data_IF_834663667636
#
_entry.id   IF_834663667636
#
_cell.length_a   1.000
_cell.length_b   1.000
_cell.length_c   1.000
_cell.angle_alpha   90.00
_cell.angle_beta   90.00
_cell.angle_gamma   90.00
#
_symmetry.space_group_name_H-M   'P 1'
#
loop_
_entity.id
_entity.type
_entity.pdbx_description
1 polymer ?
#
# COMPACT_ATOMS: atom_id res chain seq x y z
N UNK A 1 9.87 -29.22 27.58
CA UNK A 1 9.00 -27.57 27.85
C UNK A 1 8.34 -26.92 27.00
N UNK A 2 6.85 -27.16 27.30
CA UNK A 2 5.61 -26.76 26.55
C UNK A 2 5.10 -26.29 24.95
N UNK A 3 4.92 -27.08 24.40
CA UNK A 3 4.37 -27.09 23.19
C UNK A 3 2.70 -26.97 23.51
N UNK A 4 2.53 -25.84 24.25
CA UNK A 4 1.20 -25.93 24.11
C UNK A 4 0.17 -24.54 24.00
N UNK A 5 1.37 -24.02 23.39
CA UNK A 5 0.81 -22.69 22.73
C UNK A 5 0.78 -22.59 21.39
N UNK A 6 -0.09 -22.39 20.01
CA UNK A 6 0.27 -22.19 19.16
C UNK A 6 1.31 -20.59 18.41
N UNK A 7 2.01 -20.90 17.63
CA UNK A 7 3.29 -19.80 16.80
C UNK A 7 2.86 -18.97 16.91
N UNK A 8 3.12 -17.83 17.67
CA UNK A 8 2.65 -16.45 17.86
C UNK A 8 2.40 -15.87 15.87
N UNK A 9 3.26 -16.19 15.07
CA UNK A 9 3.18 -15.87 13.82
C UNK A 9 1.81 -16.19 13.16
N UNK A 10 1.52 -17.87 13.51
CA UNK A 10 0.37 -18.62 12.91
C UNK A 10 -1.09 -18.08 13.73
N UNK A 11 -0.75 -17.73 15.08
CA UNK A 11 -2.25 -17.24 15.54
C UNK A 11 -2.80 -15.76 15.11
N UNK A 12 -1.10 -14.56 14.64
CA UNK A 12 -1.48 -13.55 14.14
C UNK A 12 -2.16 -13.63 12.45
N UNK A 13 -1.38 -14.75 11.72
CA UNK A 13 -2.34 -15.10 10.98
C UNK A 13 -3.71 -15.65 11.08
N UNK A 14 -4.34 -16.38 11.86
CA UNK A 14 -5.66 -17.09 12.23
C UNK A 14 -6.41 -15.87 12.31
N UNK A 15 -6.19 -14.90 13.61
CA UNK A 15 -6.19 -13.58 13.90
C UNK A 15 -7.39 -13.09 12.80
N UNK A 16 -6.43 -12.92 11.86
CA UNK A 16 -6.30 -12.25 10.83
C UNK A 16 -7.36 -12.36 9.49
N UNK A 17 -7.23 -13.42 9.18
CA UNK A 17 -8.40 -14.50 9.06
C UNK A 17 -9.73 -14.36 9.51
N UNK A 18 -9.64 -14.85 10.31
CA UNK A 18 -11.31 -14.29 11.68
C UNK A 18 -11.99 -13.46 11.70
N UNK A 19 -10.43 -12.14 11.52
CA UNK A 19 -11.21 -10.94 12.13
C UNK A 19 -11.54 -10.55 13.33
N UNK A 20 -11.33 -11.61 13.96
CA UNK A 20 -11.71 -11.60 15.19
C UNK A 20 -10.05 -12.40 16.16
N UNK A 21 -10.15 -12.59 17.79
CA UNK A 21 -9.58 -12.69 18.31
C UNK A 21 -9.55 -14.61 18.61
N UNK A 22 -8.23 -15.07 18.50
CA UNK A 22 -9.03 -16.40 18.35
C UNK A 22 -9.12 -17.16 19.72
N UNK A 23 -10.24 -17.56 20.19
CA UNK A 23 -10.24 -18.49 21.31
C UNK A 23 -9.60 -19.35 21.96
N UNK A 24 -9.53 -19.42 23.02
CA UNK A 24 -8.81 -20.24 23.79
C UNK A 24 -9.17 -22.33 23.70
N UNK A 25 -10.24 -22.48 23.09
CA UNK A 25 -10.06 -23.80 22.33
C UNK A 25 -10.32 -23.71 21.35
N UNK A 26 -10.41 -22.92 20.47
CA UNK A 26 -9.97 -23.18 18.73
C UNK A 26 -8.69 -23.18 18.75
N UNK A 27 -7.75 -22.41 19.17
CA UNK A 27 -6.27 -22.53 19.23
C UNK A 27 -5.50 -24.08 19.80
N UNK A 28 -6.36 -24.89 20.51
CA UNK A 28 -5.87 -26.17 20.97
C UNK A 28 -6.46 -26.98 19.91
N UNK A 29 -7.63 -27.24 19.02
CA UNK A 29 -7.99 -27.78 18.02
C UNK A 29 -7.38 -27.48 17.00
N UNK A 30 -6.64 -26.35 16.70
CA UNK A 30 -5.66 -26.00 15.51
C UNK A 30 -4.67 -26.56 15.22
N UNK A 31 -4.05 -26.70 16.98
CA UNK A 31 -2.56 -26.94 17.79
C UNK A 31 -2.84 -28.67 17.42
N UNK A 32 -3.55 -29.36 17.92
CA UNK A 32 -3.80 -30.83 17.27
C UNK A 32 -4.38 -31.40 15.81
N UNK A 33 -4.83 -30.28 15.43
CA UNK A 33 -4.80 -30.66 13.70
C UNK A 33 -3.72 -30.47 13.00
N UNK A 34 -3.03 -29.63 13.34
CA UNK A 34 -1.48 -29.25 12.98
C UNK A 34 -0.20 -30.37 13.60
N UNK A 35 -0.71 -30.94 14.81
CA UNK A 35 -0.03 -32.29 14.88
C UNK A 35 -0.26 -33.41 14.23
N UNK A 36 -1.42 -33.90 14.26
CA UNK A 36 -1.73 -34.91 13.10
C UNK A 36 -1.45 -34.94 12.32
N UNK A 37 -1.53 -33.92 11.34
CA UNK A 37 -0.90 -33.30 9.84
C UNK A 37 0.79 -33.31 10.05
N UNK A 38 1.46 -33.23 11.28
CA UNK A 38 3.13 -33.28 11.45
C UNK A 38 3.30 -34.58 11.75
N UNK A 39 2.04 -35.45 11.98
CA UNK A 39 2.57 -36.47 11.98
C UNK A 39 2.09 -37.70 11.05
N UNK A 40 1.05 -37.44 10.14
CA UNK A 40 0.62 -38.22 8.98
C UNK A 40 1.74 -37.99 7.84
N UNK A 41 2.28 -36.93 8.34
CA UNK A 41 3.67 -36.46 7.30
C UNK A 41 5.30 -37.21 7.68
N UNK A 42 5.24 -36.97 9.12
CA UNK A 42 6.52 -38.25 9.43
C UNK A 42 6.12 -39.51 8.77
N UNK A 43 5.31 -40.15 8.82
CA UNK A 43 4.54 -41.68 8.89
C UNK A 43 4.60 -42.16 7.53
N UNK A 44 4.39 -40.64 6.22
CA UNK A 44 4.54 -40.75 4.82
C UNK A 44 6.33 -40.89 4.52
N UNK A 45 6.69 -40.55 5.59
CA UNK A 45 8.34 -40.51 5.06
C UNK A 45 9.60 -41.03 5.50
N UNK A 46 8.95 -42.33 6.15
CA UNK A 46 9.49 -43.42 6.93
C UNK A 46 9.31 -44.43 6.25
N UNK A 47 9.46 -44.79 5.61
CA UNK A 47 9.84 -46.49 4.58
C UNK A 47 8.80 -47.40 4.05
N UNK A 48 8.85 -48.55 3.04
CA UNK A 48 7.78 -48.85 1.79
C UNK A 48 7.90 -50.58 3.08
N UNK A 49 7.03 -50.87 3.60
CA UNK A 49 6.63 -52.25 4.48
C UNK A 49 5.82 -52.29 5.14
N UNK A 50 4.73 -53.02 4.61
CA UNK A 50 3.82 -53.58 5.75
C UNK A 50 2.50 -52.96 6.01
N UNK A 51 1.49 -53.31 4.69
CA UNK A 51 0.21 -53.87 4.71
C UNK A 51 -1.30 -53.71 5.61
N UNK A 52 -2.56 -53.53 6.16
CA UNK A 52 -2.63 -53.93 4.92
C UNK A 52 -4.02 -52.75 4.54
N UNK A 53 -4.49 -53.06 3.40
CA UNK A 53 -5.67 -52.50 2.75
C UNK A 53 -6.87 -52.08 3.51
N UNK A 54 -7.63 -51.19 3.78
CA UNK A 54 -9.04 -51.09 3.14
C UNK A 54 -9.39 -49.84 2.77
N UNK A 55 -9.72 -50.33 1.20
CA UNK A 55 -10.31 -49.82 0.04
C UNK A 55 -11.49 -48.72 0.34
N UNK A 56 -11.26 -47.49 -0.30
CA UNK A 56 -12.01 -47.07 -0.57
C UNK A 56 -12.37 -46.68 -1.79
N UNK A 57 -13.32 -46.65 -2.74
CA UNK A 57 -13.72 -46.44 -3.91
C UNK A 57 -13.26 -44.50 -3.80
N UNK A 58 -12.83 -43.89 -4.16
CA UNK A 58 -12.78 -42.69 -4.89
C UNK A 58 -12.04 -42.66 -6.24
N UNK A 59 -13.23 -43.21 -7.24
CA UNK A 59 -13.44 -42.09 -8.38
C UNK A 59 -12.66 -40.73 -8.18
N UNK A 60 -11.59 -40.02 -8.70
CA UNK A 60 -11.24 -39.00 -9.39
C UNK A 60 -10.03 -39.18 -10.37
N UNK A 61 -10.01 -38.54 -11.21
CA UNK A 61 -8.97 -38.65 -11.78
C UNK A 61 -7.79 -37.58 -11.74
N UNK A 62 -6.66 -37.74 -11.54
CA UNK A 62 -5.65 -36.85 -10.67
C UNK A 62 -6.32 -35.53 -11.30
N UNK A 63 -5.93 -34.43 -10.68
CA UNK A 63 -6.09 -33.05 -11.47
C UNK A 63 -4.91 -32.88 -12.05
N UNK A 64 -4.94 -32.49 -13.30
CA UNK A 64 -3.78 -32.01 -14.28
C UNK A 64 -2.65 -31.05 -13.33
N UNK A 65 -1.41 -31.58 -13.45
CA UNK A 65 0.15 -30.90 -12.74
C UNK A 65 -0.26 -29.53 -12.86
N UNK A 66 -0.48 -28.59 -11.70
CA UNK A 66 -1.00 -27.87 -11.46
C UNK A 66 1.49 -27.44 -11.31
N UNK A 67 1.71 -26.19 -12.39
CA UNK A 67 3.23 -26.41 -12.07
C UNK A 67 3.63 -26.77 -10.85
N UNK A 68 5.00 -27.41 -11.53
CA UNK A 68 5.63 -28.42 -10.86
C UNK A 68 5.98 -27.83 -9.77
N UNK A 69 6.14 -27.78 -8.17
CA UNK A 69 6.67 -26.95 -7.63
C UNK A 69 7.61 -26.83 -7.00
N UNK A 70 8.77 -27.35 -8.18
CA UNK A 70 10.14 -27.20 -8.56
C UNK A 70 10.11 -26.20 -9.59
N UNK A 71 9.35 -25.50 -10.55
CA UNK A 71 9.44 -24.04 -11.37
C UNK A 71 8.62 -23.09 -10.42
N UNK A 72 7.65 -23.48 -9.27
CA UNK A 72 7.60 -22.22 -8.74
C UNK A 72 8.41 -21.98 -7.55
N UNK A 73 9.41 -22.57 -7.61
CA UNK A 73 10.86 -22.41 -6.61
C UNK A 73 11.89 -21.82 -7.28
N UNK A 74 12.09 -22.28 -8.72
CA UNK A 74 12.22 -21.45 -9.84
C UNK A 74 12.49 -19.84 -10.00
N UNK A 75 10.86 -19.75 -10.23
CA UNK A 75 10.70 -18.66 -10.67
C UNK A 75 10.68 -17.56 -9.15
N UNK A 76 10.45 -18.16 -7.75
CA UNK A 76 10.81 -17.31 -6.64
C UNK A 76 12.30 -16.74 -7.02
N UNK A 77 12.91 -17.87 -7.18
CA UNK A 77 14.73 -17.65 -6.71
C UNK A 77 15.00 -16.68 -7.85
N UNK A 78 14.40 -16.64 -9.37
CA UNK A 78 14.33 -15.48 -10.52
C UNK A 78 14.26 -14.34 -9.97
N UNK A 79 12.80 -14.22 -9.59
CA UNK A 79 12.23 -12.58 -8.83
C UNK A 79 13.23 -12.40 -7.84
N UNK A 80 13.40 -12.98 -6.53
CA UNK A 80 14.18 -12.94 -5.49
C UNK A 80 15.62 -12.12 -5.98
N UNK A 81 16.13 -12.46 -6.86
CA UNK A 81 17.10 -12.23 -7.78
C UNK A 81 17.21 -10.93 -8.29
N UNK A 82 16.31 -10.80 -8.91
CA UNK A 82 16.24 -9.55 -10.20
C UNK A 82 15.39 -8.68 -8.88
N UNK A 83 14.42 -8.76 -8.10
CA UNK A 83 14.32 -7.70 -6.83
C UNK A 83 15.80 -7.11 -6.28
N UNK A 84 16.47 -7.53 -5.29
CA UNK A 84 17.65 -7.79 -4.88
C UNK A 84 18.45 -6.75 -5.97
N UNK A 85 18.84 -7.14 -7.75
CA UNK A 85 19.27 -6.14 -8.73
C UNK A 85 18.57 -5.00 -8.23
N UNK A 86 17.52 -4.82 -8.36
CA UNK A 86 16.47 -3.52 -8.48
C UNK A 86 16.87 -2.58 -7.12
N UNK A 87 16.71 -3.42 -6.28
CA UNK A 87 16.85 -2.87 -5.40
C UNK A 87 18.11 -2.07 -4.89
N UNK A 88 19.20 -2.78 -5.23
CA UNK A 88 21.10 -2.25 -5.36
C UNK A 88 21.08 -0.85 -6.32
N UNK A 89 20.39 -0.99 -7.28
CA UNK A 89 19.65 -0.24 -8.16
C UNK A 89 19.48 1.44 -7.89
N UNK A 90 18.07 1.10 -7.46
CA UNK A 90 17.70 2.13 -6.78
C UNK A 90 18.37 2.87 -5.46
N UNK A 91 19.45 2.18 -4.45
CA UNK A 91 19.96 2.37 -3.33
C UNK A 91 21.43 3.28 -4.22
N UNK A 92 21.67 2.70 -5.32
CA UNK A 92 22.57 3.46 -5.96
C UNK A 92 21.95 4.72 -6.30
N UNK A 93 20.76 4.76 -6.84
CA UNK A 93 20.22 5.86 -7.58
C UNK A 93 20.43 7.06 -6.66
N UNK A 94 19.50 6.66 -5.62
CA UNK A 94 19.36 7.39 -4.28
C UNK A 94 20.53 8.14 -3.55
N UNK A 95 22.01 7.47 -3.78
CA UNK A 95 23.56 7.54 -2.88
C UNK A 95 23.71 9.08 -3.86
N UNK A 96 23.85 8.76 -5.47
CA UNK A 96 24.14 9.41 -6.30
C UNK A 96 22.98 10.89 -6.71
N UNK A 97 22.11 10.53 -5.96
CA UNK A 97 21.42 11.90 -5.94
C UNK A 97 21.33 13.39 -4.35
N UNK A 98 22.10 12.06 -3.26
CA UNK A 98 22.24 12.46 -2.26
C UNK A 98 23.46 13.23 -2.45
N UNK A 99 24.57 13.00 -3.07
CA UNK A 99 25.90 13.47 -3.14
C UNK A 99 25.44 14.31 -4.39
N UNK A 100 24.59 14.82 -5.69
CA UNK A 100 24.78 16.01 -6.14
C UNK A 100 23.83 16.58 -5.52
N UNK A 101 22.87 16.75 -4.36
CA UNK A 101 21.97 17.13 -3.82
C UNK A 101 23.08 17.72 -2.31
N UNK A 102 23.90 17.35 -2.39
CA UNK A 102 25.27 17.71 -1.07
C UNK A 102 26.04 18.79 -1.96
N UNK A 103 26.75 18.24 -2.99
CA UNK A 103 27.37 19.64 -4.26
C UNK A 103 26.42 20.72 -4.00
N UNK A 104 25.38 20.39 -4.66
CA UNK A 104 24.28 21.91 -4.95
C UNK A 104 24.34 22.72 -3.67
N UNK A 105 24.33 22.05 -2.44
CA UNK A 105 23.86 22.92 -1.28
C UNK A 105 25.28 23.24 -0.66
N UNK A 106 26.34 22.86 -1.05
CA UNK A 106 27.95 23.41 -0.85
C UNK A 106 28.01 24.08 -1.57
N UNK A 107 27.55 24.03 -3.12
CA UNK A 107 27.91 25.71 -4.12
C UNK A 107 26.82 26.63 -3.90
N UNK A 108 25.79 26.33 -3.18
CA UNK A 108 24.61 27.27 -2.74
C UNK A 108 25.95 28.38 -1.68
N UNK A 109 25.84 27.31 -0.54
CA UNK A 109 26.78 27.87 0.36
C UNK A 109 28.29 28.87 0.16
N UNK A 110 29.00 28.39 -0.70
CA UNK A 110 30.02 29.07 -1.34
C UNK A 110 29.70 30.34 -1.91
N UNK A 111 28.51 30.49 -2.41
CA UNK A 111 28.18 31.89 -3.53
C UNK A 111 27.34 32.63 -2.07
N UNK A 112 26.99 32.42 -1.01
CA UNK A 112 26.74 32.90 -0.18
C UNK A 112 27.36 33.58 1.13
N UNK A 113 29.02 32.81 0.88
CA UNK A 113 29.95 32.85 1.26
C UNK A 113 30.82 34.08 1.17
N UNK A 114 30.49 33.95 -0.36
CA UNK A 114 31.40 35.11 -1.67
C UNK A 114 30.91 36.24 -1.69
N UNK A 115 29.16 36.34 -1.58
CA UNK A 115 28.48 37.12 -1.51
C UNK A 115 28.60 38.14 0.39
N UNK A 116 28.86 37.35 1.41
CA UNK A 116 29.05 38.22 2.37
C UNK A 116 30.21 38.58 2.46
N UNK A 117 31.40 37.86 1.71
CA UNK A 117 32.85 38.51 2.16
C UNK A 117 32.57 39.78 0.91
N UNK A 118 32.21 39.87 -0.07
CA UNK A 118 31.66 41.00 -0.94
C UNK A 118 31.31 42.22 -0.20
N UNK A 119 30.07 41.82 0.21
CA UNK A 119 29.71 42.88 1.02
C UNK A 119 30.23 43.53 2.69
N UNK A 120 31.47 42.48 3.41
CA UNK A 120 32.19 42.79 4.52
C UNK A 120 33.73 44.35 3.89
N UNK A 121 34.02 43.65 2.68
CA UNK A 121 34.96 44.25 2.07
C UNK A 121 34.62 45.65 1.40
N UNK A 122 32.93 45.79 0.90
CA UNK A 122 32.70 47.03 0.70
C UNK A 122 32.49 47.72 2.01
N UNK A 123 32.57 47.49 3.10
CA UNK A 123 32.27 48.13 4.35
C UNK A 123 33.41 48.91 5.20
N UNK A 124 34.78 48.33 4.16
CA UNK A 124 36.17 48.71 5.05
C UNK A 124 35.78 50.48 4.81
N UNK A 125 36.37 51.11 6.30
CA UNK A 125 35.94 52.24 6.09
C UNK A 125 37.10 53.42 5.54
N UNK A 126 37.23 53.84 4.57
CA UNK A 126 37.98 55.02 4.00
C UNK A 126 37.84 55.87 5.32
N UNK A 127 39.53 56.26 5.93
CA UNK A 127 40.21 57.03 6.18
C UNK A 127 39.67 58.31 6.19
N UNK A 128 38.72 59.00 6.91
CA UNK A 128 38.52 60.22 6.98
C UNK A 128 37.59 60.75 8.18
N UNK A 129 37.91 62.26 8.30
CA UNK A 129 37.74 61.97 10.01
C UNK A 129 36.44 63.19 9.75
N UNK A 130 35.83 62.17 11.34
CA UNK A 130 34.21 62.53 11.73
C UNK A 130 33.77 64.38 11.56
N UNK A 131 32.59 64.40 10.61
CA UNK A 131 31.37 65.36 10.78
C UNK A 131 30.41 65.06 11.06
N UNK A 132 29.93 65.75 11.88
CA UNK A 132 28.47 65.50 12.25
C UNK A 132 27.65 65.65 11.21
N UNK A 133 27.08 64.39 10.70
CA UNK A 133 25.85 64.22 10.05
C UNK A 133 25.05 63.17 10.79
N UNK A 134 23.82 63.48 10.94
CA UNK A 134 22.78 62.30 10.98
C UNK A 134 22.75 61.66 10.47
N UNK A 135 23.63 59.91 10.39
CA UNK A 135 23.75 58.98 9.20
C UNK A 135 22.37 58.92 8.69
N UNK A 136 22.24 58.96 6.99
CA UNK A 136 20.89 58.53 7.03
C UNK A 136 20.90 56.80 6.64
N UNK A 137 21.46 56.27 7.12
CA UNK A 137 21.72 54.77 7.18
C UNK A 137 20.90 53.93 8.25
N UNK A 138 20.73 54.41 9.30
CA UNK A 138 20.13 54.38 10.67
C UNK A 138 18.77 54.04 10.40
N UNK A 139 18.02 55.42 10.20
CA UNK A 139 16.33 55.15 9.92
C UNK A 139 16.13 54.21 8.53
N UNK A 140 16.76 53.87 7.53
CA UNK A 140 17.06 53.21 6.21
C UNK A 140 16.97 51.51 6.90
N UNK A 141 18.04 51.51 7.73
CA UNK A 141 17.97 50.04 8.08
C UNK A 141 16.90 49.61 9.11
N UNK A 142 16.05 50.60 9.88
CA UNK A 142 15.27 50.23 10.47
C UNK A 142 13.93 50.00 9.74
N UNK A 143 13.64 50.68 8.72
CA UNK A 143 12.21 51.03 7.84
C UNK A 143 12.58 49.45 6.53
N UNK A 144 14.17 48.90 6.16
CA UNK A 144 14.26 47.93 5.57
C UNK A 144 13.88 46.77 6.71
N UNK A 145 13.55 46.74 8.23
CA UNK A 145 13.97 45.33 8.75
C UNK A 145 12.73 45.52 9.31
N UNK A 146 11.69 46.39 9.22
CA UNK A 146 10.22 46.99 9.39
C UNK A 146 9.16 46.29 8.28
N UNK A 147 10.34 46.32 6.90
CA UNK A 147 9.15 46.05 5.64
C UNK A 147 9.79 44.47 5.38
N UNK A 148 11.10 43.73 6.18
CA UNK A 148 11.17 42.59 6.10
C UNK A 148 10.15 41.62 7.10
N UNK A 149 9.82 42.13 8.40
CA UNK A 149 8.83 41.66 9.06
C UNK A 149 7.69 41.68 8.51
N UNK A 150 6.99 43.11 7.77
CA UNK A 150 5.73 42.62 7.13
C UNK A 150 5.68 41.59 6.14
N UNK A 151 6.56 41.32 5.39
CA UNK A 151 6.68 40.63 3.72
C UNK A 151 7.09 38.91 4.95
N UNK A 152 7.90 38.92 5.86
CA UNK A 152 8.01 37.74 7.06
C UNK A 152 6.16 37.30 7.25
N UNK A 153 5.77 38.42 8.02
CA UNK A 153 4.25 38.17 8.27
C UNK A 153 3.07 37.65 7.31
N UNK A 154 3.40 38.42 6.38
CA UNK A 154 2.17 38.14 4.90
C UNK A 154 2.96 36.53 4.14
N UNK A 155 3.98 36.25 4.46
CA UNK A 155 4.72 35.48 3.48
C UNK A 155 4.09 33.58 5.04
N UNK A 156 3.82 34.01 5.99
CA UNK A 156 3.56 33.29 7.34
C UNK A 156 2.29 32.88 6.98
N UNK A 157 1.45 34.07 6.97
CA UNK A 157 -0.08 34.38 6.30
C UNK A 157 -0.57 33.10 5.53
N UNK A 158 0.73 33.08 4.31
CA UNK A 158 0.02 32.38 2.96
C UNK A 158 0.03 30.93 3.37
N UNK A 159 1.52 30.77 4.50
CA UNK A 159 1.82 28.96 4.30
C UNK A 159 0.79 28.92 5.50
N UNK A 160 0.21 29.70 6.41
CA UNK A 160 -1.07 29.10 7.32
C UNK A 160 -2.25 28.63 6.50
N UNK A 161 -2.60 29.62 5.35
CA UNK A 161 -3.87 29.66 4.47
C UNK A 161 -3.41 27.74 3.91
N UNK A 162 -2.30 27.73 3.02
CA UNK A 162 -1.79 26.76 1.88
C UNK A 162 -2.04 25.07 3.48
N UNK A 163 -1.16 25.40 4.67
CA UNK A 163 -1.21 24.16 5.28
C UNK A 163 -2.67 24.04 5.60
N UNK A 164 -3.88 25.02 5.77
CA UNK A 164 -5.18 24.43 6.38
C UNK A 164 -6.03 24.40 5.05
N UNK A 165 -5.58 24.49 3.81
CA UNK A 165 -6.67 24.05 2.71
C UNK A 165 -5.58 22.55 2.47
N UNK A 166 -4.26 22.31 2.55
CA UNK A 166 -3.73 21.38 2.05
C UNK A 166 -4.43 20.21 3.51
N UNK A 167 -4.17 20.33 4.32
CA UNK A 167 -4.94 19.66 5.76
C UNK A 167 -6.40 19.17 5.39
N UNK A 168 -7.34 20.31 4.94
CA UNK A 168 -9.04 20.30 4.93
C UNK A 168 -8.66 19.00 3.68
N UNK A 169 -8.15 18.80 2.49
CA UNK A 169 -7.80 18.41 1.72
C UNK A 169 -7.60 17.20 1.78
N UNK A 170 -6.94 17.22 2.18
CA UNK A 170 -6.06 15.65 3.23
C UNK A 170 -7.07 14.93 3.94
N UNK A 171 -7.87 15.42 4.63
CA UNK A 171 -8.67 14.86 5.40
C UNK A 171 -10.39 14.40 5.34
N UNK A 172 -10.93 15.20 3.75
CA UNK A 172 -12.02 15.45 3.44
C UNK A 172 -11.88 14.68 1.82
N UNK A 173 -11.01 14.90 1.22
CA UNK A 173 -10.70 14.15 0.22
C UNK A 173 -11.12 12.91 0.58
N UNK A 174 -10.65 12.03 1.11
CA UNK A 174 -10.36 10.63 1.67
C UNK A 174 -12.02 10.33 1.97
N UNK A 175 -13.01 11.44 3.06
CA UNK A 175 -14.00 10.94 3.56
C UNK A 175 -14.72 11.16 2.14
N UNK A 176 -14.81 11.89 1.55
CA UNK A 176 -16.19 11.98 0.02
C UNK A 176 -15.54 11.17 -0.46
N UNK A 177 -14.71 10.56 -1.30
CA UNK A 177 -14.66 8.96 -1.68
C UNK A 177 -14.96 8.15 -1.10
N UNK A 178 -14.80 8.17 0.77
CA UNK A 178 -15.65 6.66 0.76
C UNK A 178 -17.31 6.95 0.84
N UNK A 179 -17.72 7.94 1.11
CA UNK A 179 -19.08 8.20 0.63
C UNK A 179 -19.52 8.06 -0.37
N UNK A 180 -18.75 8.58 -1.34
CA UNK A 180 -19.21 8.17 -3.09
C UNK A 180 -19.10 6.92 -2.94
N UNK A 181 -18.29 6.15 -2.80
CA UNK A 181 -18.16 5.10 -2.72
C UNK A 181 -19.19 3.74 -1.79
N UNK A 182 -19.65 4.43 -0.94
CA UNK A 182 -20.81 3.37 -0.11
C UNK A 182 -22.19 4.45 -0.94
N UNK A 183 -22.56 5.29 -1.24
CA UNK A 183 -23.32 5.87 -2.07
C UNK A 183 -23.52 5.21 -3.79
N UNK A 184 -22.62 4.85 -4.61
CA UNK A 184 -22.07 3.61 -5.18
C UNK A 184 -22.69 2.07 -5.01
N UNK A 185 -22.04 1.63 -3.85
CA UNK A 185 -22.28 0.51 -3.22
C UNK A 185 -24.20 0.41 -3.12
N UNK A 186 -24.36 1.06 -2.58
CA UNK A 186 -25.90 1.09 -2.32
C UNK A 186 -26.57 1.61 -3.19
N UNK A 187 -26.42 2.44 -4.36
CA UNK A 187 -27.00 2.18 -5.51
C UNK A 187 -27.20 0.92 -6.39
N UNK A 188 -25.43 0.24 -6.01
CA UNK A 188 -25.75 -1.37 -7.01
C UNK A 188 -26.59 -2.49 -6.01
N UNK A 189 -26.58 -2.37 -5.19
CA UNK A 189 -27.75 -3.29 -4.11
C UNK A 189 -28.85 -3.10 -4.74
N UNK A 190 -28.88 -1.56 -4.91
CA UNK A 190 -30.60 -1.58 -4.77
C UNK A 190 -30.98 -1.67 -6.69
N UNK A 191 -30.15 -1.72 -7.72
CA UNK A 191 -30.30 -2.18 -8.64
C UNK A 191 -30.09 -3.86 -8.76
N UNK A 192 -29.54 -4.39 -7.72
CA UNK A 192 -29.47 -5.95 -7.47
C UNK A 192 -30.76 -6.34 -7.24
N UNK A 193 -31.36 -5.65 -6.02
CA UNK A 193 -32.52 -6.20 -5.28
C UNK A 193 -33.81 -5.66 -6.07
N UNK A 194 -33.57 -4.60 -7.09
CA UNK A 194 -34.75 -4.01 -7.48
C UNK A 194 -34.42 -4.58 -9.18
N UNK A 195 -33.49 -5.90 -9.68
CA UNK A 195 -33.34 -6.03 -10.75
C UNK A 195 -35.00 -7.70 -11.02
N UNK A 196 -35.45 -7.04 -11.76
CA UNK A 196 -36.70 -8.04 -11.65
C UNK A 196 -36.20 -9.33 -12.23
N UNK A 197 -36.66 -10.68 -11.59
CA UNK A 197 -36.44 -11.62 -12.20
C UNK A 197 -36.41 -11.87 -13.18
N UNK A 198 -35.21 -12.29 -13.94
CA UNK A 198 -35.07 -12.43 -15.21
C UNK A 198 -34.88 -14.01 -15.21
N UNK A 199 -34.96 -14.94 -15.93
CA UNK A 199 -34.91 -16.30 -15.34
C UNK A 199 -33.63 -16.59 -15.96
N UNK A 200 -33.00 -17.38 -14.89
CA UNK A 200 -31.93 -18.44 -14.85
C UNK A 200 -31.64 -18.85 -16.57
N UNK A 201 -30.69 -18.42 -17.50
CA UNK A 201 -29.89 -18.81 -18.46
C UNK A 201 -29.40 -20.17 -18.10
N UNK A 202 -29.71 -21.01 -17.69
CA UNK A 202 -29.08 -22.27 -18.03
C UNK A 202 -28.32 -22.35 -20.00
N UNK A 203 -27.54 -23.33 -19.35
CA UNK A 203 -26.22 -23.38 -20.59
C UNK A 203 -27.32 -24.79 -21.22
N UNK A 204 -27.81 -24.04 -22.37
CA UNK A 204 -28.27 -25.28 -23.84
C UNK A 204 -27.55 -26.14 -23.55
N UNK A 205 -27.91 -27.67 -23.66
CA UNK A 205 -27.93 -29.00 -23.97
C UNK A 205 -28.52 -29.09 -25.18
N UNK A 206 -28.37 -29.22 -26.44
CA UNK A 206 -28.95 -29.75 -27.94
C UNK A 206 -29.76 -30.70 -27.85
N UNK A 207 -31.06 -30.51 -27.94
CA UNK A 207 -31.69 -31.10 -29.17
C UNK A 207 -32.36 -32.16 -28.65
N UNK A 208 -33.71 -32.58 -29.35
CA UNK A 208 -34.62 -32.10 -30.88
C UNK A 208 -36.20 -32.06 -30.46
N UNK A 209 -36.93 -31.97 -31.88
CA UNK A 209 -38.15 -31.07 -30.93
C UNK A 209 -39.54 -32.19 -30.62
N UNK A 210 -40.45 -31.55 -30.22
CA UNK A 210 -41.76 -32.29 -30.26
C UNK A 210 -42.76 -31.31 -30.34
N UNK A 211 -43.59 -30.85 -31.60
CA UNK A 211 -44.75 -30.48 -31.61
C UNK A 211 -46.35 -31.06 -30.92
N UNK A 212 -46.99 -29.79 -30.70
CA UNK A 212 -48.45 -30.08 -30.57
C UNK A 212 -48.84 -29.68 -29.07
N UNK A 213 -49.35 -29.25 -28.59
CA UNK A 213 -50.93 -28.35 -29.09
C UNK A 213 -51.34 -27.63 -28.21
N UNK A 214 -51.35 -26.27 -28.74
CA UNK A 214 -52.52 -25.16 -28.07
C UNK A 214 -52.83 -23.84 -29.13
N UNK A 215 -53.79 -24.27 -30.02
CA UNK A 215 -54.63 -23.17 -29.56
C UNK A 215 -55.90 -23.70 -30.64
N UNK A 216 -56.86 -23.35 -30.37
CA UNK A 216 -58.46 -22.73 -30.62
C UNK A 216 -58.83 -23.67 -31.79
N UNK A 217 -60.54 -23.81 -31.56
CA UNK A 217 -61.93 -23.54 -32.34
C UNK A 217 -62.94 -23.80 -31.59
N UNK A 218 -63.58 -22.51 -31.37
CA UNK A 218 -64.80 -22.58 -30.97
C UNK A 218 -65.88 -23.19 -32.05
N UNK A 219 -67.09 -23.03 -31.71
CA UNK A 219 -68.12 -23.67 -33.13
C UNK A 219 -68.32 -24.73 -33.93
N UNK A 220 -69.36 -25.73 -33.33
CA UNK A 220 -71.09 -25.65 -33.64
C UNK A 220 -71.77 -25.97 -32.75
#
# INVERSE_FOLDING_TARGET
MSNDALDPLLRQFAEKQLGRALAPGEEKALLERLSRRAADRQATAVGPGSQPARQSPASNPPPAPLKTRQEVREQIKHFLQLNQQKAYEKMRGILQSIDAQNEATLGVLATEQRKVSGMLDSREPADGPLAANPQPGATDIQDGTRQALMLIGEQLTGLIKQEIDACFRHYVDPLAERVQAIHEWLQNLDACLNAPDAPAASPDIASPPVHDTSDQASLK
#
